data_IF_812667019777
#
_entry.id   IF_812667019777
#
_cell.length_a   1.000
_cell.length_b   1.000
_cell.length_c   1.000
_cell.angle_alpha   90.00
_cell.angle_beta   90.00
_cell.angle_gamma   90.00
#
_symmetry.space_group_name_H-M   'P 1'
#
loop_
_entity.id
_entity.type
_entity.pdbx_description
1 polymer ?
#
# COMPACT_ATOMS: atom_id res chain seq x y z
N UNK A 1 4.77 1.49 -3.29
CA UNK A 1 5.11 2.53 -2.59
C UNK A 1 6.61 2.96 -2.54
N UNK A 2 6.44 4.93 -2.60
CA UNK A 2 7.84 5.34 -3.06
C UNK A 2 8.81 4.90 -2.08
N UNK A 3 9.77 4.32 -2.24
CA UNK A 3 11.36 4.28 -1.31
C UNK A 3 11.67 5.42 -0.57
N UNK A 4 10.84 6.79 -1.27
CA UNK A 4 10.69 8.31 -0.50
C UNK A 4 9.14 8.38 -0.20
N UNK A 5 8.74 8.29 0.75
CA UNK A 5 7.19 9.31 1.18
C UNK A 5 8.04 10.55 1.85
N UNK A 6 6.66 11.49 1.50
CA UNK A 6 6.84 12.77 2.11
C UNK A 6 6.84 12.58 3.47
N UNK A 7 6.53 12.17 4.02
CA UNK A 7 7.13 12.07 5.49
C UNK A 7 7.96 11.02 5.77
N UNK A 8 9.09 11.05 5.90
CA UNK A 8 9.88 9.61 6.25
C UNK A 8 9.76 8.91 7.28
N UNK A 9 9.36 9.67 8.97
CA UNK A 9 9.37 8.38 9.61
C UNK A 9 8.03 7.59 10.01
N UNK A 10 6.98 8.24 8.32
CA UNK A 10 5.67 7.42 8.22
C UNK A 10 6.29 6.05 6.99
N UNK A 11 7.33 5.78 7.07
CA UNK A 11 7.76 4.88 6.09
C UNK A 11 7.66 3.63 6.68
N UNK A 12 7.64 3.28 7.79
CA UNK A 12 7.87 1.94 8.83
C UNK A 12 5.91 1.51 8.60
N UNK A 13 5.19 2.52 8.81
CA UNK A 13 3.78 2.58 9.20
C UNK A 13 3.19 2.02 7.97
N UNK A 14 3.44 2.77 6.86
CA UNK A 14 3.29 2.29 5.27
C UNK A 14 3.62 1.33 5.09
N UNK A 15 4.87 0.47 5.06
CA UNK A 15 5.52 -0.78 4.93
C UNK A 15 4.06 -2.14 5.33
N UNK A 16 4.07 -1.60 6.66
CA UNK A 16 3.32 -2.45 7.60
C UNK A 16 1.85 -2.32 6.59
N UNK A 17 0.81 -1.18 6.63
CA UNK A 17 0.08 -1.15 5.87
C UNK A 17 -0.02 -1.74 4.41
N UNK A 18 0.74 -1.46 3.77
CA UNK A 18 0.81 -2.33 2.39
C UNK A 18 1.19 -4.05 2.66
N UNK A 19 1.99 -4.78 3.61
CA UNK A 19 2.04 -5.79 3.93
C UNK A 19 0.20 -6.02 4.41
N UNK A 20 -0.14 -5.79 5.29
CA UNK A 20 -1.44 -6.57 5.44
C UNK A 20 -2.75 -5.94 5.09
N UNK A 21 -2.66 -5.24 4.23
CA UNK A 21 -3.75 -5.17 2.51
C UNK A 21 -2.88 -5.99 1.51
N UNK A 22 -2.09 -6.06 1.15
CA UNK A 22 -1.77 -7.33 0.76
C UNK A 22 -1.59 -8.36 0.41
N UNK A 23 -1.54 -8.90 2.24
CA UNK A 23 -2.21 -10.17 2.68
C UNK A 23 -3.82 -10.45 2.54
N UNK A 24 -4.64 -9.38 2.75
CA UNK A 24 -6.33 -9.62 2.73
C UNK A 24 -6.51 -9.28 1.41
N UNK A 25 -5.75 -9.37 0.58
CA UNK A 25 -6.29 -9.94 -0.65
C UNK A 25 -5.43 -11.40 -1.69
N UNK A 26 -4.91 -11.72 -0.68
CA UNK A 26 -4.33 -12.90 -0.82
C UNK A 26 -3.06 -13.21 -1.81
N UNK A 27 -2.22 -11.81 -2.21
CA UNK A 27 -1.33 -10.99 -2.60
C UNK A 27 -0.28 -11.02 -2.03
N UNK A 28 0.65 -12.09 -2.64
CA UNK A 28 2.08 -12.29 -2.71
C UNK A 28 2.34 -11.33 -2.72
N UNK A 29 3.08 -10.29 -2.49
CA UNK A 29 4.49 -9.09 -2.57
C UNK A 29 5.66 -9.97 -1.69
N UNK A 30 5.78 -10.45 -2.53
CA UNK A 30 7.48 -11.74 -2.82
C UNK A 30 8.46 -10.88 -3.24
N UNK A 31 9.50 -10.09 -2.08
CA UNK A 31 10.33 -9.32 -2.01
C UNK A 31 11.16 -10.02 -2.89
N UNK A 32 11.54 -11.08 -3.15
CA UNK A 32 12.38 -12.44 -3.91
C UNK A 32 12.11 -12.04 -5.03
N UNK A 33 12.55 -10.90 -5.88
CA UNK A 33 12.48 -10.66 -6.97
C UNK A 33 11.12 -10.19 -8.29
N UNK A 34 10.82 -9.38 -8.24
CA UNK A 34 10.14 -8.59 -8.82
C UNK A 34 10.05 -8.78 -10.48
N UNK A 35 10.79 -9.44 -10.82
CA UNK A 35 11.40 -9.73 -12.53
C UNK A 35 10.83 -11.13 -12.66
N UNK A 36 10.28 -12.23 -12.35
CA UNK A 36 9.62 -12.96 -12.32
C UNK A 36 7.89 -12.91 -13.03
N UNK A 37 7.09 -11.60 -12.57
CA UNK A 37 6.09 -11.56 -12.89
C UNK A 37 5.82 -10.69 -14.33
N UNK A 38 4.50 -10.90 -14.94
CA UNK A 38 4.90 -9.89 -16.41
C UNK A 38 4.48 -8.60 -15.37
N UNK A 39 5.33 -7.34 -16.37
CA UNK A 39 4.75 -5.84 -15.97
C UNK A 39 3.45 -5.89 -15.66
N UNK A 40 2.24 -6.27 -16.40
CA UNK A 40 0.70 -6.42 -15.93
C UNK A 40 0.28 -6.98 -15.06
N UNK A 41 0.88 -8.36 -14.64
CA UNK A 41 0.32 -8.63 -13.15
C UNK A 41 1.15 -7.88 -12.55
N UNK A 42 2.30 -7.47 -11.90
CA UNK A 42 2.59 -6.36 -11.27
C UNK A 42 2.19 -5.09 -11.28
N UNK A 43 1.70 -4.60 -12.02
CA UNK A 43 0.96 -3.17 -12.55
C UNK A 43 -0.92 -3.61 -11.83
N UNK A 44 -1.16 -4.29 -11.81
CA UNK A 44 -2.35 -4.95 -11.14
C UNK A 44 -2.44 -5.03 -9.93
N UNK A 45 -1.42 -5.79 -9.45
CA UNK A 45 -1.23 -6.34 -7.44
C UNK A 45 -0.99 -4.80 -6.97
N UNK A 46 -0.13 -4.24 -8.26
CA UNK A 46 0.55 -3.06 -7.56
C UNK A 46 -0.33 -2.14 -7.31
N UNK A 47 -1.47 -1.85 -8.08
CA UNK A 47 -2.30 -0.92 -8.48
C UNK A 47 -3.05 -0.96 -7.12
N UNK A 48 -4.25 -2.04 -7.17
CA UNK A 48 -4.82 -2.28 -6.43
C UNK A 48 -4.29 -2.54 -4.88
N UNK A 49 -3.41 -2.76 -4.15
CA UNK A 49 -3.25 -2.48 -3.21
C UNK A 49 -2.86 -1.37 -2.90
N UNK A 50 -2.14 -0.23 -3.54
CA UNK A 50 -1.60 1.47 -3.13
C UNK A 50 -2.92 1.85 -3.41
N UNK A 51 -4.08 1.68 -4.52
CA UNK A 51 -5.60 2.31 -4.21
C UNK A 51 -6.12 2.13 -3.14
N UNK A 52 -6.16 0.79 -2.73
CA UNK A 52 -6.64 0.62 -1.13
C UNK A 52 -6.22 1.24 -0.15
N UNK A 53 -5.09 1.26 -0.01
CA UNK A 53 -3.98 2.02 0.85
C UNK A 53 -4.55 3.53 0.88
N UNK A 54 -4.94 4.22 0.23
CA UNK A 54 -4.90 5.68 -0.43
C UNK A 54 -6.30 5.82 0.17
N UNK A 55 -7.53 4.80 -0.39
CA UNK A 55 -8.80 4.97 0.08
C UNK A 55 -8.61 5.17 1.31
N UNK A 56 -8.30 4.43 2.20
CA UNK A 56 -8.38 4.28 3.57
C UNK A 56 -7.16 5.23 4.43
N UNK A 57 -6.65 5.25 4.21
CA UNK A 57 -6.17 6.80 4.51
C UNK A 57 -6.52 7.84 4.32
N UNK A 58 -7.08 8.41 3.30
CA UNK A 58 -8.33 9.27 3.05
C UNK A 58 -9.75 8.97 3.97
N UNK A 59 -10.29 7.93 4.00
CA UNK A 59 -11.25 7.57 4.87
C UNK A 59 -11.00 7.89 6.63
N UNK A 60 -9.56 7.05 6.57
CA UNK A 60 -9.12 8.05 8.11
C UNK A 60 -9.40 9.37 8.78
N UNK A 61 -8.82 9.99 7.57
CA UNK A 61 -8.57 11.67 7.85
C UNK A 61 -9.79 12.03 8.02
N UNK A 62 -10.55 11.81 7.42
CA UNK A 62 -11.56 12.48 6.95
C UNK A 62 -12.56 11.98 8.53
N UNK A 63 -13.00 10.81 8.86
CA UNK A 63 -13.52 10.55 9.96
C UNK A 63 -12.51 11.33 11.18
N UNK A 64 -11.09 11.39 11.00
CA UNK A 64 -10.90 12.34 12.09
C UNK A 64 -10.80 13.97 12.23
N UNK A 65 -11.42 14.24 10.91
CA UNK A 65 -11.59 15.91 10.62
C UNK A 65 -13.15 15.84 11.40
N UNK A 66 -13.99 14.86 11.10
CA UNK A 66 -15.46 15.43 11.40
C UNK A 66 -15.30 15.03 12.86
N UNK A 67 -14.79 14.26 13.71
CA UNK A 67 -14.46 14.49 15.29
C UNK A 67 -14.04 15.26 15.90
N UNK A 68 -13.81 16.56 15.56
CA UNK A 68 -13.35 17.49 15.81
C UNK A 68 -14.04 18.73 15.68
#
# INVERSE_FOLDING_TARGET
MSRRPLVPEAKPKLDKLKTKYSNEFSMEFNDSYKGNNTSKLNGHNGGLVGGLMTKKMVEEFEKNLIDK
#
